data_IF_557151169395
#
_entry.id   IF_557151169395
#
_cell.length_a   1.000
_cell.length_b   1.000
_cell.length_c   1.000
_cell.angle_alpha   90.00
_cell.angle_beta   90.00
_cell.angle_gamma   90.00
#
_symmetry.space_group_name_H-M   'P 1'
#
loop_
_entity.id
_entity.type
_entity.pdbx_description
1 polymer ?
#
# COMPACT_ATOMS: atom_id res chain seq x y z
N UNK A 1 16.76 7.23 -5.25
CA UNK A 1 15.74 8.37 -4.29
C UNK A 1 15.11 6.80 -3.51
N UNK A 2 14.88 7.14 -2.33
CA UNK A 2 14.55 6.57 -1.11
C UNK A 2 13.02 7.32 -0.66
N UNK A 3 11.90 6.07 -1.07
CA UNK A 3 10.64 6.72 -0.93
C UNK A 3 11.23 6.53 0.60
N UNK A 4 11.13 7.35 1.22
CA UNK A 4 10.66 7.81 2.67
C UNK A 4 8.99 7.25 3.18
N UNK A 5 8.70 6.46 3.78
CA UNK A 5 7.18 6.02 4.13
C UNK A 5 6.86 7.31 4.74
N UNK A 6 5.73 7.60 4.27
CA UNK A 6 5.31 9.28 4.70
C UNK A 6 4.26 8.73 5.79
N UNK A 7 4.08 7.55 5.88
CA UNK A 7 2.77 7.46 7.30
C UNK A 7 3.08 6.16 8.03
N UNK A 8 3.40 6.51 9.08
CA UNK A 8 3.24 5.38 10.45
C UNK A 8 2.33 4.19 10.80
N UNK A 9 2.70 3.21 10.39
CA UNK A 9 1.78 2.35 10.50
C UNK A 9 0.84 2.15 11.71
N UNK A 10 -0.03 3.33 12.07
CA UNK A 10 -1.10 2.93 12.78
C UNK A 10 -2.50 3.53 12.78
N UNK A 11 -3.50 3.15 13.80
CA UNK A 11 -4.55 3.60 13.17
C UNK A 11 -4.96 5.08 12.59
N UNK A 12 -4.60 5.75 13.88
CA UNK A 12 -4.75 7.22 13.30
C UNK A 12 -4.19 7.60 11.95
N UNK A 13 -3.13 7.41 11.48
CA UNK A 13 -2.25 7.81 10.67
C UNK A 13 -3.00 7.46 9.21
N UNK A 14 -3.27 6.23 9.00
CA UNK A 14 -3.84 5.46 7.95
C UNK A 14 -5.00 6.03 8.08
N UNK A 15 -6.00 6.43 9.27
CA UNK A 15 -7.36 7.34 8.75
C UNK A 15 -6.92 8.86 8.52
N UNK A 16 -6.13 9.34 9.06
CA UNK A 16 -5.98 10.68 8.52
C UNK A 16 -5.39 10.75 6.63
N UNK A 17 -4.28 9.71 6.62
CA UNK A 17 -4.23 9.80 5.01
C UNK A 17 -5.41 9.67 3.91
N UNK A 18 -6.38 7.96 4.24
CA UNK A 18 -7.31 8.54 3.62
C UNK A 18 -8.63 9.46 3.77
N UNK A 19 -8.69 10.15 4.97
CA UNK A 19 -9.56 10.92 4.78
C UNK A 19 -9.61 12.13 4.17
N UNK A 20 -8.25 12.36 3.67
CA UNK A 20 -7.53 13.70 2.54
C UNK A 20 -7.66 12.96 1.14
N UNK A 21 -7.53 11.78 1.29
CA UNK A 21 -7.10 11.28 0.04
C UNK A 21 -8.37 10.41 -1.04
N UNK A 22 -8.94 9.78 0.35
CA UNK A 22 -10.18 8.83 -0.38
C UNK A 22 -11.31 8.52 0.64
N UNK A 23 -12.11 9.20 0.55
CA UNK A 23 -13.51 9.49 1.35
C UNK A 23 -14.47 8.03 1.81
N UNK A 24 -13.68 7.04 0.53
CA UNK A 24 -14.49 6.12 0.37
C UNK A 24 -13.85 4.43 1.58
N UNK A 25 -12.50 4.58 0.70
CA UNK A 25 -11.61 4.19 1.67
C UNK A 25 -11.39 4.46 2.87
N UNK A 26 -11.78 5.62 3.15
CA UNK A 26 -11.43 5.92 5.33
C UNK A 26 -13.08 5.13 5.65
N UNK A 27 -13.98 5.46 5.17
CA UNK A 27 -15.07 4.58 4.95
C UNK A 27 -15.06 3.36 5.12
N UNK A 28 -14.47 2.32 4.31
CA UNK A 28 -14.43 1.40 4.41
C UNK A 28 -13.12 0.81 5.52
N UNK A 29 -12.10 1.15 5.77
CA UNK A 29 -10.76 1.02 7.02
C UNK A 29 -11.69 1.44 8.01
N UNK A 30 -12.25 2.26 8.50
CA UNK A 30 -13.14 2.19 9.62
C UNK A 30 -14.07 1.24 9.86
N UNK A 31 -14.96 0.58 8.59
CA UNK A 31 -15.69 -0.29 9.42
C UNK A 31 -14.64 -1.99 9.51
N UNK A 32 -13.81 -1.91 8.87
CA UNK A 32 -13.19 -3.20 9.15
C UNK A 32 -12.14 -3.53 10.11
N UNK A 33 -12.14 -1.95 10.36
CA UNK A 33 -11.28 -1.73 11.69
C UNK A 33 -12.08 -1.72 13.01
N UNK A 34 -13.48 -1.72 12.92
CA UNK A 34 -14.22 -1.66 13.89
C UNK A 34 -14.54 -3.06 13.93
N UNK A 35 -14.88 -3.79 13.21
CA UNK A 35 -15.62 -5.16 12.96
C UNK A 35 -14.22 -5.64 13.88
N UNK A 36 -12.54 -5.59 13.71
CA UNK A 36 -11.86 -6.75 13.93
C UNK A 36 -11.73 -6.37 15.36
N UNK A 37 -11.81 -4.66 15.81
CA UNK A 37 -11.86 -4.93 16.85
C UNK A 37 -12.92 -5.35 18.47
N UNK A 38 -14.61 -5.48 17.49
CA UNK A 38 -14.92 -6.30 18.26
C UNK A 38 -14.94 -7.94 18.13
N UNK A 39 -14.32 -8.41 17.30
CA UNK A 39 -13.93 -9.77 17.61
C UNK A 39 -12.58 -9.77 18.07
N UNK A 40 -11.90 -9.29 18.71
CA UNK A 40 -10.64 -9.15 19.34
C UNK A 40 -11.03 -8.96 21.10
N UNK A 41 -11.85 -8.33 20.77
CA UNK A 41 -12.53 -7.91 22.65
C UNK A 41 -13.30 -9.51 22.82
N UNK A 42 -13.84 -9.72 22.19
CA UNK A 42 -14.43 -11.30 22.54
C UNK A 42 -13.17 -12.46 22.57
N UNK A 43 -12.40 -12.50 21.74
CA UNK A 43 -11.23 -13.60 21.54
C UNK A 43 -10.17 -13.08 22.18
N UNK A 44 -9.83 -12.03 22.85
CA UNK A 44 -8.61 -11.81 23.13
C UNK A 44 -7.53 -11.90 22.25
N UNK A 45 -7.37 -11.83 21.18
CA UNK A 45 -6.99 -11.76 20.22
C UNK A 45 -6.63 -10.76 18.97
N UNK A 46 -5.53 -10.03 19.35
CA UNK A 46 -5.28 -8.80 17.84
C UNK A 46 -4.98 -9.28 16.69
N UNK A 47 -4.75 -10.40 16.12
CA UNK A 47 -4.06 -11.00 15.04
C UNK A 47 -4.73 -10.06 13.79
N UNK A 48 -6.46 -10.08 13.63
CA UNK A 48 -7.16 -9.46 12.74
C UNK A 48 -7.06 -8.58 12.73
N UNK A 49 -6.53 -7.29 13.46
CA UNK A 49 -6.74 -6.16 14.02
C UNK A 49 -5.40 -5.78 13.68
N UNK A 50 -4.23 -6.20 13.39
CA UNK A 50 -2.99 -5.60 12.93
C UNK A 50 -2.98 -6.71 11.52
N UNK A 51 -4.06 -7.80 10.71
CA UNK A 51 -3.54 -7.66 9.66
C UNK A 51 -4.74 -6.75 8.69
N UNK A 52 -5.76 -5.96 9.42
CA UNK A 52 -6.10 -5.27 8.97
C UNK A 52 -5.30 -3.88 8.85
N UNK A 53 -4.46 -3.06 9.74
CA UNK A 53 -3.74 -2.40 9.75
C UNK A 53 -2.92 -2.71 9.19
N UNK A 54 -1.39 -3.82 8.46
CA UNK A 54 -1.23 -3.96 7.60
C UNK A 54 -1.84 -3.65 6.04
N UNK A 55 -2.43 -4.67 6.12
CA UNK A 55 -3.22 -4.10 4.31
C UNK A 55 -3.69 -2.53 4.63
N UNK A 56 -4.14 -1.81 5.20
CA UNK A 56 -4.28 -0.62 4.91
C UNK A 56 -4.05 0.32 4.90
N UNK A 57 -2.76 -0.04 5.50
CA UNK A 57 -1.34 0.94 6.05
C UNK A 57 -0.95 0.46 4.28
N UNK A 58 -0.52 -0.62 3.44
CA UNK A 58 0.24 -0.56 2.10
C UNK A 58 -0.97 0.46 1.48
N UNK A 59 -1.99 0.27 1.60
CA UNK A 59 -3.19 0.93 0.63
C UNK A 59 -3.24 2.46 0.94
N UNK A 60 -2.66 2.85 1.80
CA UNK A 60 -2.27 4.40 2.28
C UNK A 60 -1.16 4.97 2.18
N UNK A 61 -0.16 3.97 1.63
CA UNK A 61 0.93 4.31 1.72
C UNK A 61 1.35 4.67 0.53
N UNK A 62 0.65 3.68 -0.91
CA UNK A 62 0.44 3.77 -1.68
C UNK A 62 -0.52 5.22 -2.48
N UNK A 63 -1.17 5.51 -1.54
CA UNK A 63 -1.81 6.59 -2.11
C UNK A 63 -1.59 8.33 -1.56
N UNK A 64 -0.37 8.08 -0.57
CA UNK A 64 0.52 9.07 -0.36
C UNK A 64 1.43 9.24 -1.02
N UNK A 65 1.68 8.29 -1.92
CA UNK A 65 2.89 8.37 -2.68
C UNK A 65 2.77 8.05 -4.54
N UNK A 66 1.84 9.03 -5.02
CA UNK A 66 1.15 8.38 -6.38
C UNK A 66 2.66 8.42 -7.25
N UNK A 67 2.17 7.51 -8.33
CA UNK A 67 3.13 7.52 -8.96
C UNK A 67 3.29 8.51 -10.34
N UNK A 68 4.31 9.16 -10.48
CA UNK A 68 4.86 10.26 -11.68
C UNK A 68 3.97 10.12 -12.68
N UNK A 69 3.70 11.01 -13.51
CA UNK A 69 3.34 10.43 -15.04
C UNK A 69 4.17 9.36 -15.40
N UNK A 70 5.44 9.75 -15.50
CA UNK A 70 6.56 8.95 -16.49
C UNK A 70 6.40 7.67 -15.65
N UNK A 71 6.61 7.56 -14.03
CA UNK A 71 6.15 6.02 -13.55
C UNK A 71 4.87 5.35 -14.23
N UNK A 72 4.10 6.08 -13.97
CA UNK A 72 2.55 5.52 -14.36
C UNK A 72 3.14 5.08 -15.97
N UNK A 73 3.81 5.80 -17.10
CA UNK A 73 3.97 5.53 -18.22
C UNK A 73 4.83 4.46 -18.66
N UNK A 74 5.92 3.89 -17.65
CA UNK A 74 6.81 2.75 -17.60
C UNK A 74 5.64 1.84 -17.12
N UNK A 75 4.74 1.95 -16.26
CA UNK A 75 4.28 0.69 -15.75
C UNK A 75 3.22 0.24 -17.07
N UNK A 76 2.51 1.43 -17.49
CA UNK A 76 1.59 1.40 -19.08
C UNK A 76 2.27 0.34 -19.92
N UNK A 77 3.29 0.66 -20.42
CA UNK A 77 4.56 0.08 -21.60
C UNK A 77 4.89 -1.28 -20.67
N UNK A 78 5.12 -1.38 -19.60
CA UNK A 78 5.39 -3.21 -19.12
C UNK A 78 3.94 -3.74 -19.05
N UNK A 79 2.78 -3.35 -18.97
CA UNK A 79 1.75 -4.23 -19.39
C UNK A 79 1.11 -4.54 -20.39
N UNK A 80 1.85 -4.29 -21.69
CA UNK A 80 1.62 -4.13 -23.30
C UNK A 80 2.95 -5.42 -23.60
N UNK A 81 3.88 -5.27 -22.62
CA UNK A 81 5.37 -6.18 -22.91
C UNK A 81 6.12 -5.67 -22.73
N UNK A 82 5.99 -4.53 -23.03
CA UNK A 82 7.23 -3.50 -23.63
C UNK A 82 7.94 -3.41 -22.20
N UNK A 83 9.41 -3.94 -21.28
CA UNK A 83 9.88 -3.77 -20.10
C UNK A 83 11.51 -3.24 -20.48
N UNK A 84 10.81 -2.43 -22.10
CA UNK A 84 12.61 -1.16 -21.92
C UNK A 84 12.75 -0.10 -20.68
N UNK A 85 13.41 -0.10 -20.23
CA UNK A 85 14.38 0.86 -19.02
C UNK A 85 13.85 0.11 -17.25
N UNK A 86 13.69 -1.28 -17.46
CA UNK A 86 13.23 -2.03 -16.31
C UNK A 86 14.60 -2.39 -16.13
N UNK A 87 14.79 -2.62 -14.61
CA UNK A 87 15.72 -3.79 -13.93
C UNK A 87 15.24 -4.87 -13.89
N UNK A 88 15.96 -5.91 -14.34
CA UNK A 88 15.38 -7.15 -13.99
C UNK A 88 16.53 -8.19 -13.59
N UNK A 89 16.95 -9.41 -12.87
CA UNK A 89 17.45 -10.36 -12.63
C UNK A 89 17.81 -11.58 -13.53
N UNK A 90 19.10 -11.11 -14.20
CA UNK A 90 19.42 -12.17 -15.08
C UNK A 90 19.48 -13.81 -14.39
N UNK A 91 19.72 -14.56 -15.36
CA UNK A 91 19.40 -16.33 -14.56
C UNK A 91 20.93 -16.86 -13.49
N UNK A 92 21.83 -15.34 -14.12
CA UNK A 92 22.51 -15.76 -12.87
C UNK A 92 22.64 -15.03 -11.31
N UNK A 93 21.53 -14.49 -11.50
CA UNK A 93 20.87 -12.96 -10.11
C UNK A 93 21.42 -11.70 -10.77
N UNK A 94 21.94 -11.57 -11.63
CA UNK A 94 22.87 -9.89 -11.56
C UNK A 94 21.50 -8.87 -11.98
N UNK A 95 21.45 -8.11 -11.90
CA UNK A 95 21.01 -6.66 -12.09
C UNK A 95 20.92 -6.23 -13.57
N UNK A 96 20.32 -5.88 -14.68
CA UNK A 96 20.40 -6.03 -16.10
C UNK A 96 19.13 -5.15 -15.97
N UNK A 97 19.79 -4.01 -17.21
CA UNK A 97 18.82 -3.04 -17.61
C UNK A 97 18.46 -3.97 -18.92
N UNK A 98 16.52 -3.90 -19.10
CA UNK A 98 15.81 -4.10 -20.50
C UNK A 98 15.59 -3.42 -21.13
#
# INVERSE_FOLDING_TARGET
MTAVTKIERSGPAISAALAELSADECTQFGAEFHQALGHAAQAFDLAAVDAVVDRWWGIAAIRVNPLSEHEQAQVDRAHTGDFTGLLARDEQGNWVWL
#
